data_IF_656903741511
#
_entry.id   IF_656903741511
#
_cell.length_a   1.000
_cell.length_b   1.000
_cell.length_c   1.000
_cell.angle_alpha   90.00
_cell.angle_beta   90.00
_cell.angle_gamma   90.00
#
_symmetry.space_group_name_H-M   'P 1'
#
loop_
_entity.id
_entity.type
_entity.pdbx_description
1 polymer ?
#
# COMPACT_ATOMS: atom_id res chain seq x y z
N UNK A 1 -29.68 -38.88 0.32
CA UNK A 1 -28.84 -37.47 1.54
C UNK A 1 -27.64 -37.25 1.18
N UNK A 2 -27.06 -36.75 0.54
CA UNK A 2 -25.35 -36.79 0.09
C UNK A 2 -24.68 -36.19 1.37
N UNK A 3 -23.77 -36.93 1.81
CA UNK A 3 -22.72 -35.98 2.91
C UNK A 3 -21.98 -35.00 1.91
N UNK A 4 -22.25 -33.70 2.79
CA UNK A 4 -21.78 -32.66 2.16
C UNK A 4 -20.51 -32.36 2.67
N UNK A 5 -19.21 -32.99 1.19
CA UNK A 5 -18.23 -32.76 1.31
C UNK A 5 -17.14 -32.69 2.90
N UNK A 6 -16.53 -33.56 2.96
CA UNK A 6 -14.84 -33.19 3.67
C UNK A 6 -14.01 -32.16 2.92
N UNK A 7 -13.73 -31.14 3.33
CA UNK A 7 -12.71 -30.06 2.70
C UNK A 7 -11.48 -31.12 2.76
N UNK A 8 -10.60 -30.96 1.78
CA UNK A 8 -9.81 -31.23 1.32
C UNK A 8 -8.66 -30.90 2.75
N UNK A 9 -7.55 -31.85 3.26
CA UNK A 9 -6.81 -31.54 4.16
C UNK A 9 -5.38 -30.65 3.86
N UNK A 10 -5.14 -30.62 2.65
CA UNK A 10 -4.00 -30.06 2.06
C UNK A 10 -4.48 -28.54 1.57
N UNK A 11 -5.88 -28.50 1.41
CA UNK A 11 -6.50 -27.36 0.55
C UNK A 11 -6.56 -26.31 2.18
N UNK A 12 -6.83 -26.75 3.07
CA UNK A 12 -7.24 -26.51 4.45
C UNK A 12 -5.47 -25.86 5.24
N UNK A 13 -4.47 -26.66 5.18
CA UNK A 13 -3.54 -25.80 4.90
C UNK A 13 -2.92 -24.55 4.44
N UNK A 14 -3.71 -24.84 3.52
CA UNK A 14 -3.30 -23.61 1.96
C UNK A 14 -3.73 -22.48 2.35
N UNK A 15 -5.13 -22.50 2.93
CA UNK A 15 -6.83 -21.44 2.72
C UNK A 15 -6.46 -21.12 4.65
N UNK A 16 -5.60 -21.30 5.50
CA UNK A 16 -6.10 -21.13 6.85
C UNK A 16 -7.33 -21.98 7.34
N UNK A 17 -7.21 -21.56 8.39
CA UNK A 17 -8.64 -22.23 9.50
C UNK A 17 -9.11 -21.03 9.84
N UNK A 18 -10.64 -21.86 10.17
CA UNK A 18 -11.81 -20.79 10.85
C UNK A 18 -11.21 -19.92 11.90
N UNK A 19 -10.72 -18.06 11.68
CA UNK A 19 -10.47 -16.98 12.49
C UNK A 19 -9.27 -16.83 11.97
N UNK A 20 -8.64 -17.06 11.08
CA UNK A 20 -7.01 -16.70 10.59
C UNK A 20 -7.65 -15.41 9.98
N UNK A 21 -6.74 -14.30 9.88
CA UNK A 21 -6.85 -13.39 9.12
C UNK A 21 -6.36 -13.37 7.34
N UNK A 22 -6.99 -13.04 6.79
CA UNK A 22 -6.53 -13.20 5.13
C UNK A 22 -6.26 -11.31 4.64
N UNK A 23 -5.10 -11.18 4.20
CA UNK A 23 -4.35 -10.29 3.81
C UNK A 23 -4.24 -10.08 1.84
N UNK A 24 -5.22 -9.20 1.33
CA UNK A 24 -5.22 -9.14 -0.35
C UNK A 24 -3.82 -7.53 -0.45
N UNK A 25 -3.32 -8.27 -1.54
CA UNK A 25 -2.49 -6.82 -1.46
C UNK A 25 -2.67 -6.92 -3.23
N UNK A 26 -3.15 -6.29 -3.73
CA UNK A 26 -3.33 -5.35 -4.93
C UNK A 26 -2.00 -4.90 -5.10
N UNK A 27 -1.20 -5.40 -6.31
CA UNK A 27 -0.07 -4.42 -6.40
C UNK A 27 -0.52 -2.93 -7.50
N UNK A 28 0.51 -2.20 -7.20
CA UNK A 28 0.69 -1.02 -7.47
C UNK A 28 0.99 -0.75 -9.26
N UNK A 29 0.50 0.00 -9.58
CA UNK A 29 1.58 -0.05 -11.10
C UNK A 29 2.78 0.49 -11.18
N UNK A 30 3.53 0.51 -12.32
CA UNK A 30 5.06 0.98 -12.61
C UNK A 30 5.01 2.34 -12.72
N UNK A 31 6.31 3.08 -12.46
CA UNK A 31 6.72 4.00 -12.80
C UNK A 31 7.22 4.60 -14.04
N UNK A 32 7.07 5.88 -14.26
CA UNK A 32 7.67 6.62 -15.20
C UNK A 32 8.84 7.64 -14.85
N UNK A 33 9.92 8.08 -15.19
CA UNK A 33 11.01 8.88 -14.87
C UNK A 33 11.98 8.82 -13.80
N UNK A 34 12.97 10.05 -13.87
CA UNK A 34 13.31 9.98 -12.73
C UNK A 34 12.75 10.55 -11.58
N UNK A 35 12.17 9.88 -10.24
CA UNK A 35 11.71 9.86 -9.01
C UNK A 35 11.95 11.72 -8.40
N UNK A 36 13.24 11.82 -8.36
CA UNK A 36 13.62 12.77 -7.82
C UNK A 36 13.59 14.22 -8.76
N UNK A 37 12.94 14.16 -9.67
CA UNK A 37 12.21 15.27 -10.62
C UNK A 37 11.47 15.53 -10.58
N UNK A 38 10.12 14.36 -9.68
CA UNK A 38 9.05 14.91 -9.78
C UNK A 38 8.61 15.92 -9.03
N UNK A 39 7.49 16.91 -9.58
CA UNK A 39 6.73 18.45 -9.37
C UNK A 39 6.18 18.49 -7.31
N UNK A 40 6.99 19.04 -6.90
CA UNK A 40 7.23 18.77 -5.12
C UNK A 40 5.40 18.99 -4.99
N UNK A 41 4.82 20.16 -5.35
CA UNK A 41 3.24 20.43 -5.53
C UNK A 41 2.71 19.00 -5.85
N UNK A 42 2.76 17.85 -6.36
CA UNK A 42 2.14 16.91 -6.94
C UNK A 42 2.70 15.69 -5.98
N UNK A 43 3.93 15.85 -5.06
CA UNK A 43 3.94 15.19 -4.30
C UNK A 43 3.39 15.60 -3.38
N UNK A 44 3.47 16.82 -2.61
CA UNK A 44 2.91 17.27 -1.34
C UNK A 44 1.13 16.82 -0.96
N UNK A 45 0.67 16.76 -2.76
CA UNK A 45 -0.72 16.12 -2.65
C UNK A 45 -0.90 15.05 -2.44
N UNK A 46 -0.41 13.88 -3.07
CA UNK A 46 -0.03 12.32 -2.97
C UNK A 46 0.33 12.35 -1.60
N UNK A 47 0.77 12.96 -0.84
CA UNK A 47 1.27 12.93 0.33
C UNK A 47 -0.46 13.00 1.34
N UNK A 48 -0.88 14.07 1.21
CA UNK A 48 -2.20 14.58 1.68
C UNK A 48 -3.04 13.40 1.46
N UNK A 49 -2.95 13.09 0.40
CA UNK A 49 -3.82 11.82 -0.11
C UNK A 49 -4.23 10.47 0.56
N UNK A 50 -2.65 10.11 1.27
CA UNK A 50 -1.82 9.60 1.59
C UNK A 50 -1.33 7.92 0.77
N UNK A 51 -1.12 8.32 -0.64
CA UNK A 51 -0.98 7.79 -1.46
C UNK A 51 0.76 7.08 -1.06
N UNK A 52 1.44 8.25 -0.74
CA UNK A 52 2.87 7.89 -0.34
C UNK A 52 3.13 8.13 1.42
N UNK A 53 4.02 7.87 1.92
CA UNK A 53 4.49 8.02 3.21
C UNK A 53 5.44 9.24 3.26
N UNK A 54 5.53 9.96 4.91
CA UNK A 54 6.27 10.72 4.33
C UNK A 54 8.18 10.48 4.21
N UNK A 55 8.51 9.12 4.59
CA UNK A 55 9.83 8.74 4.41
C UNK A 55 9.91 8.32 2.96
N UNK A 56 8.63 8.26 2.04
CA UNK A 56 9.16 7.94 0.74
C UNK A 56 8.84 9.37 -0.16
N UNK A 57 8.05 10.25 0.63
CA UNK A 57 8.55 11.83 0.18
C UNK A 57 9.42 12.10 0.00
N UNK A 58 10.59 11.93 1.10
CA UNK A 58 11.94 12.38 1.86
C UNK A 58 12.77 11.72 0.91
N UNK A 59 12.85 10.35 0.92
CA UNK A 59 13.94 9.34 0.67
C UNK A 59 13.40 9.53 -1.12
N UNK A 60 12.75 9.24 -1.66
CA UNK A 60 12.22 8.98 -3.26
C UNK A 60 12.20 10.08 -3.95
N UNK A 61 11.50 10.74 -3.35
CA UNK A 61 11.24 12.22 -4.38
C UNK A 61 11.64 13.34 -3.86
N UNK A 62 12.82 13.27 -3.20
CA UNK A 62 13.42 14.43 -2.67
C UNK A 62 12.75 15.55 -1.94
N UNK A 63 11.41 15.19 -1.59
CA UNK A 63 10.61 16.31 -1.20
C UNK A 63 10.74 16.46 0.49
N UNK A 64 11.77 17.61 0.98
CA UNK A 64 11.20 17.64 2.44
C UNK A 64 9.97 19.16 3.09
N UNK A 65 9.16 18.08 3.09
CA UNK A 65 7.74 19.48 3.41
C UNK A 65 7.86 19.67 4.82
N UNK A 66 7.61 20.78 5.05
CA UNK A 66 7.72 21.61 6.62
C UNK A 66 6.10 20.61 7.14
N UNK A 67 6.12 20.50 8.17
CA UNK A 67 4.88 19.32 9.41
C UNK A 67 3.56 20.81 9.37
N UNK A 68 2.57 19.84 8.60
CA UNK A 68 1.52 21.03 8.20
C UNK A 68 1.16 22.33 9.24
N UNK A 69 1.16 23.46 9.28
CA UNK A 69 1.27 24.07 10.41
C UNK A 69 2.41 25.70 10.55
N UNK A 70 2.49 26.16 8.79
CA UNK A 70 2.80 27.16 8.65
C UNK A 70 2.05 27.66 7.65
N UNK A 71 0.75 28.38 7.84
CA UNK A 71 -0.01 29.39 7.32
C UNK A 71 0.67 30.77 7.86
N UNK A 72 1.32 31.70 7.01
CA UNK A 72 1.26 32.98 6.94
C UNK A 72 0.06 33.71 7.52
#
# INVERSE_FOLDING_TARGET
>A
MTRKTERDPELKARLGVEGDAVTIITPGAGGYGPSGERDGTLVARDLREKKISTEVARGVCGVDLPAAGAQG
#
